data_IF_528442045037
#
_entry.id   IF_528442045037
#
_cell.length_a   1.000
_cell.length_b   1.000
_cell.length_c   1.000
_cell.angle_alpha   90.00
_cell.angle_beta   90.00
_cell.angle_gamma   90.00
#
_symmetry.space_group_name_H-M   'P 1'
#
loop_
_entity.id
_entity.type
_entity.pdbx_description
1 polymer ?
#
# COMPACT_ATOMS: atom_id res chain seq x y z
N UNK A 1 -15.70 -7.94 -0.93
CA UNK A 1 -14.34 -9.51 -0.81
C UNK A 1 -13.95 -9.23 0.63
N UNK A 2 -14.44 -10.52 1.12
CA UNK A 2 -13.56 -10.24 2.39
C UNK A 2 -12.45 -11.58 2.34
N UNK A 3 -11.52 -11.69 2.99
CA UNK A 3 -10.41 -12.53 3.14
C UNK A 3 -10.08 -13.05 4.55
N UNK A 4 -10.22 -14.45 4.13
CA UNK A 4 -10.16 -15.07 5.81
C UNK A 4 -9.36 -15.11 6.14
N UNK A 5 -8.59 -15.61 7.68
CA UNK A 5 -7.37 -15.32 8.23
C UNK A 5 -6.38 -16.40 7.34
N UNK A 6 -6.24 -17.20 6.75
CA UNK A 6 -5.16 -18.14 5.94
C UNK A 6 -4.84 -17.12 4.51
N UNK A 7 -6.03 -16.62 4.08
CA UNK A 7 -5.57 -15.79 2.70
C UNK A 7 -4.78 -14.51 3.50
N UNK A 8 -5.22 -14.02 4.97
CA UNK A 8 -4.25 -12.28 5.20
C UNK A 8 -2.79 -13.14 5.62
N UNK A 9 -2.90 -13.83 6.35
CA UNK A 9 -1.21 -14.40 6.78
C UNK A 9 -0.39 -14.64 5.42
N UNK A 10 -1.08 -15.24 4.42
CA UNK A 10 -0.42 -15.75 3.12
C UNK A 10 0.00 -14.34 2.24
N UNK A 11 -0.80 -13.25 2.04
CA UNK A 11 -0.36 -12.21 1.79
C UNK A 11 0.43 -11.69 2.27
N UNK A 12 0.57 -11.82 3.78
CA UNK A 12 1.68 -10.96 4.82
C UNK A 12 3.10 -11.82 4.38
N UNK A 13 2.82 -13.07 4.18
CA UNK A 13 4.35 -13.99 4.52
C UNK A 13 4.79 -13.56 2.33
N UNK A 14 3.66 -13.24 1.38
CA UNK A 14 4.16 -12.89 0.42
C UNK A 14 4.92 -11.06 0.25
N UNK A 15 4.12 -10.98 0.95
CA UNK A 15 4.76 -9.20 1.26
C UNK A 15 6.17 -9.20 1.64
N UNK A 16 6.08 -10.09 2.77
CA UNK A 16 7.61 -9.94 3.20
C UNK A 16 9.01 -11.00 2.58
N UNK A 17 8.55 -12.15 1.80
CA UNK A 17 8.97 -12.08 0.94
C UNK A 17 9.53 -11.55 -0.08
N UNK A 18 8.64 -10.48 -0.60
CA UNK A 18 9.05 -9.66 -1.73
C UNK A 18 10.49 -9.06 -1.04
N UNK A 19 10.18 -8.50 0.07
CA UNK A 19 11.37 -8.01 0.96
C UNK A 19 12.86 -8.21 1.11
N UNK A 20 12.73 -9.90 1.24
CA UNK A 20 13.89 -10.80 1.90
C UNK A 20 14.61 -10.66 0.61
N UNK A 21 13.51 -11.09 -0.65
CA UNK A 21 14.11 -11.67 -1.63
C UNK A 21 15.06 -10.42 -2.71
N UNK A 22 14.38 -9.24 -2.73
CA UNK A 22 14.61 -8.41 -3.49
C UNK A 22 15.49 -7.51 -2.94
N UNK A 23 15.28 -6.76 -1.72
CA UNK A 23 16.39 -5.60 -1.37
C UNK A 23 17.02 -6.38 -0.69
N UNK A 24 18.45 -5.34 -0.39
CA UNK A 24 19.62 -5.46 0.35
C UNK A 24 20.17 -4.82 1.10
N UNK A 25 21.52 -4.77 1.90
CA UNK A 25 21.85 -4.35 2.53
C UNK A 25 20.95 -3.44 4.01
N UNK A 26 21.12 -2.77 4.53
CA UNK A 26 20.83 -1.86 5.74
C UNK A 26 19.24 -1.49 5.83
N UNK A 27 18.88 -1.25 4.36
CA UNK A 27 17.52 -0.80 4.26
C UNK A 27 16.38 -2.09 4.67
N UNK A 28 17.30 -3.11 3.73
CA UNK A 28 16.21 -4.59 4.29
C UNK A 28 16.40 -4.89 5.66
N UNK A 29 17.25 -4.59 6.50
CA UNK A 29 16.66 -4.90 7.86
C UNK A 29 15.81 -3.83 7.95
N UNK A 30 15.86 -2.52 8.38
CA UNK A 30 15.26 -1.38 8.52
C UNK A 30 13.54 -1.60 8.37
N UNK A 31 13.19 -2.07 6.76
CA UNK A 31 11.42 -2.44 6.43
C UNK A 31 11.06 -3.39 6.91
N UNK A 32 12.30 -4.72 7.28
CA UNK A 32 11.80 -5.67 8.01
C UNK A 32 11.18 -5.02 9.75
N UNK A 33 12.28 -4.40 10.14
CA UNK A 33 11.61 -4.27 11.41
C UNK A 33 10.41 -3.17 11.52
N UNK A 34 10.51 -2.42 10.79
CA UNK A 34 9.28 -1.35 10.81
C UNK A 34 7.97 -2.79 10.51
N UNK A 35 7.67 -2.85 9.45
CA UNK A 35 6.75 -3.65 9.10
C UNK A 35 6.31 -4.63 9.64
N UNK A 36 7.19 -5.69 10.38
CA UNK A 36 7.42 -6.40 11.98
C UNK A 36 6.48 -5.37 12.85
N UNK A 37 7.31 -4.90 13.65
CA UNK A 37 6.61 -3.71 14.30
C UNK A 37 5.29 -3.61 14.43
N UNK A 38 4.59 -3.28 13.15
CA UNK A 38 3.85 -2.60 13.06
C UNK A 38 2.65 -3.77 11.90
N UNK A 39 2.79 -4.86 12.34
CA UNK A 39 2.72 -5.80 11.31
C UNK A 39 0.97 -5.89 11.52
N UNK A 40 0.13 -5.90 12.62
CA UNK A 40 -1.48 -6.00 12.55
C UNK A 40 -2.04 -4.84 12.06
N UNK A 41 -1.53 -3.50 11.92
CA UNK A 41 -1.61 -2.54 11.56
C UNK A 41 -1.66 -2.98 9.96
N UNK A 42 -0.73 -3.23 9.42
CA UNK A 42 -0.44 -3.59 7.91
C UNK A 42 -1.52 -4.79 6.98
N UNK A 43 -1.62 -5.82 8.36
CA UNK A 43 -1.81 -6.97 8.10
C UNK A 43 -3.94 -6.39 7.64
N UNK A 44 -4.25 -5.31 8.43
CA UNK A 44 -5.72 -4.78 8.76
C UNK A 44 -5.77 -3.32 7.54
N UNK A 45 -4.98 -3.17 7.48
CA UNK A 45 -4.88 -1.91 6.22
C UNK A 45 -6.00 -1.86 4.80
N UNK A 46 -6.76 -1.04 4.89
CA UNK A 46 -7.51 -1.44 3.50
C UNK A 46 -6.91 -0.64 2.30
N UNK A 47 -7.01 -0.92 1.35
CA UNK A 47 -6.41 -0.28 -0.09
C UNK A 47 -7.34 1.47 0.02
N UNK A 48 -8.23 1.68 0.17
CA UNK A 48 -8.93 2.85 0.08
C UNK A 48 -9.71 2.72 1.17
N UNK A 49 -10.31 3.54 1.77
CA UNK A 49 -11.42 4.50 2.22
C UNK A 49 -12.93 4.14 2.02
N UNK A 50 -13.06 4.02 0.59
CA UNK A 50 -14.36 4.33 -0.02
C UNK A 50 -14.61 2.71 -1.08
N UNK A 51 -16.20 2.51 -0.30
CA UNK A 51 -16.19 1.13 -1.25
C UNK A 51 -16.31 1.13 -2.80
N UNK A 52 -16.62 2.68 -3.70
CA UNK A 52 -16.38 3.09 -5.06
C UNK A 52 -15.27 2.87 -5.53
N UNK A 53 -13.95 2.94 -4.25
CA UNK A 53 -12.63 2.25 -5.03
C UNK A 53 -12.28 1.18 -4.40
N UNK A 54 -11.12 0.61 -5.40
CA UNK A 54 -10.58 -0.99 -5.05
C UNK A 54 -10.13 -1.13 -3.66
N UNK A 55 -10.33 -2.36 -3.28
CA UNK A 55 -9.90 -3.35 -2.06
C UNK A 55 -10.02 -2.57 -0.84
N UNK A 56 -11.34 -1.83 -0.52
CA UNK A 56 -12.11 -0.74 0.33
C UNK A 56 -12.08 -2.36 1.47
N UNK A 57 -11.51 -3.00 1.93
CA UNK A 57 -11.94 -3.82 3.35
C UNK A 57 -10.89 -4.58 3.88
N UNK A 58 -10.56 -5.35 5.15
CA UNK A 58 -9.03 -5.67 5.74
C UNK A 58 -8.33 -6.27 4.92
N UNK A 59 -7.29 -5.70 5.00
CA UNK A 59 -6.22 -6.56 4.19
C UNK A 59 -5.85 -6.22 3.13
N UNK A 60 -7.08 -5.42 2.21
CA UNK A 60 -6.72 -5.21 1.02
C UNK A 60 -5.53 -3.97 0.42
N UNK A 61 -5.12 -3.58 1.67
CA UNK A 61 -3.53 -3.03 1.64
C UNK A 61 -2.58 -3.88 0.66
N UNK A 62 -2.50 -4.91 1.69
CA UNK A 62 -1.43 -5.69 1.49
C UNK A 62 -1.87 -6.90 0.63
N UNK A 63 -2.78 -6.93 0.09
CA UNK A 63 -3.69 -7.82 -1.02
C UNK A 63 -2.97 -6.93 -2.30
N UNK A 64 -3.07 -5.08 -2.61
CA UNK A 64 -3.41 -4.77 -3.48
C UNK A 64 -1.48 -4.53 -4.18
N UNK A 65 -1.15 -4.15 -3.01
CA UNK A 65 0.70 -3.75 -2.89
C UNK A 65 1.30 -5.35 -3.84
N UNK A 66 1.16 -6.42 -3.07
CA UNK A 66 1.44 -7.63 -3.63
C UNK A 66 1.55 -7.98 -5.06
N UNK A 67 0.19 -7.47 -5.86
CA UNK A 67 -0.57 -7.44 -7.14
C UNK A 67 0.80 -6.29 -7.99
N UNK A 68 0.79 -5.17 -6.94
CA UNK A 68 1.17 -4.38 -7.62
C UNK A 68 2.82 -4.26 -7.60
N UNK A 69 3.75 -5.39 -7.14
CA UNK A 69 4.76 -5.71 -7.16
C UNK A 69 4.95 -7.07 -7.98
N UNK A 70 4.23 -7.97 -8.08
CA UNK A 70 3.72 -9.14 -9.49
C UNK A 70 3.79 -8.21 -10.86
N UNK A 71 2.53 -6.95 -10.79
CA UNK A 71 2.79 -6.59 -12.04
C UNK A 71 3.83 -5.98 -12.21
N UNK A 72 4.66 -5.13 -11.75
CA UNK A 72 6.05 -4.09 -11.98
C UNK A 72 7.02 -4.74 -12.66
N UNK A 73 6.85 -6.39 -11.95
CA UNK A 73 7.72 -7.57 -12.34
C UNK A 73 7.70 -7.89 -13.37
N UNK A 74 6.18 -8.09 -14.15
CA UNK A 74 6.21 -8.40 -15.46
C UNK A 74 6.00 -7.10 -16.57
N UNK A 75 5.47 -5.75 -16.12
CA UNK A 75 5.40 -4.77 -17.14
C UNK A 75 6.92 -4.25 -17.27
N UNK A 76 7.55 -4.94 -16.79
CA UNK A 76 9.26 -4.16 -16.41
C UNK A 76 9.83 -5.58 -17.48
N UNK A 77 10.01 -6.58 -17.46
CA UNK A 77 9.47 -7.76 -18.37
C UNK A 77 9.27 -7.21 -20.01
N UNK A 78 8.16 -7.05 -19.61
CA UNK A 78 7.57 -6.15 -21.10
C UNK A 78 8.41 -5.29 -21.90
N UNK A 79 8.69 -4.23 -20.67
CA UNK A 79 9.70 -2.56 -21.13
C UNK A 79 10.91 -3.43 -21.81
N UNK A 80 11.58 -4.46 -21.42
CA UNK A 80 12.98 -5.17 -21.39
C UNK A 80 13.04 -5.52 -23.01
N UNK A 81 11.78 -6.46 -23.29
CA UNK A 81 11.55 -6.82 -24.82
C UNK A 81 11.60 -5.72 -25.62
N UNK A 82 10.97 -4.39 -25.44
CA UNK A 82 11.08 -3.43 -26.79
C UNK A 82 12.48 -2.75 -26.15
N UNK A 83 13.38 -3.29 -26.03
CA UNK A 83 15.08 -2.25 -25.34
C UNK A 83 14.70 -1.38 -25.13
N UNK A 84 14.15 -0.95 -23.85
CA UNK A 84 14.34 -0.14 -22.94
C UNK A 84 15.58 0.42 -22.22
N UNK A 85 16.44 1.42 -22.40
CA UNK A 85 17.67 1.72 -21.86
C UNK A 85 17.24 1.24 -20.28
N UNK A 86 17.28 0.53 -19.43
CA UNK A 86 17.34 0.48 -18.14
C UNK A 86 18.06 1.36 -17.37
N UNK A 87 17.68 2.08 -16.72
CA UNK A 87 18.38 3.38 -15.68
C UNK A 87 18.21 2.59 -14.49
N UNK A 88 17.59 1.98 -13.94
CA UNK A 88 17.42 1.16 -12.66
C UNK A 88 17.18 0.19 -12.84
N UNK A 89 17.60 -0.31 -11.41
CA UNK A 89 17.54 -2.15 -11.07
C UNK A 89 16.11 -2.56 -10.70
N UNK A 90 16.62 -4.07 -10.84
CA UNK A 90 15.21 -4.84 -10.22
C UNK A 90 14.87 -4.28 -8.65
N UNK A 91 16.00 -4.42 -8.07
CA UNK A 91 15.57 -3.86 -6.67
C UNK A 91 15.16 -2.33 -6.43
N UNK A 92 15.24 -1.74 -7.47
CA UNK A 92 14.32 0.01 -7.34
C UNK A 92 12.85 -0.14 -8.07
N UNK A 93 12.74 -1.24 -8.65
CA UNK A 93 11.25 -1.51 -9.13
C UNK A 93 10.38 -2.08 -7.95
N UNK A 94 10.93 -3.30 -7.46
CA UNK A 94 10.48 -3.63 -6.37
C UNK A 94 10.46 -3.13 -4.82
N UNK A 95 11.06 -2.07 -4.60
CA UNK A 95 11.12 -1.62 -3.55
C UNK A 95 10.12 -0.36 -4.04
N UNK A 96 9.85 0.81 -4.88
CA UNK A 96 9.25 1.61 -5.83
C UNK A 96 7.56 1.00 -5.67
N UNK A 97 7.45 -0.41 -6.18
CA UNK A 97 6.23 -1.06 -5.84
C UNK A 97 5.95 -1.10 -4.50
N UNK A 98 6.63 -1.73 -3.49
CA UNK A 98 6.26 -1.95 -2.48
C UNK A 98 6.09 -0.55 -1.73
N UNK A 99 6.71 0.33 -1.33
CA UNK A 99 6.58 1.58 -0.89
C UNK A 99 5.73 2.61 -1.95
N UNK A 100 4.87 2.24 -2.90
CA UNK A 100 3.82 3.36 -3.57
C UNK A 100 3.03 4.16 -2.51
N UNK A 101 2.23 2.99 -1.97
CA UNK A 101 1.21 3.76 -1.14
C UNK A 101 1.88 3.84 0.46
N UNK A 102 2.60 3.71 0.45
CA UNK A 102 2.76 3.69 2.08
C UNK A 102 2.48 5.03 3.02
N UNK A 103 2.08 5.48 2.56
CA UNK A 103 1.31 6.52 3.48
C UNK A 103 0.01 6.52 3.29
N UNK A 104 -0.63 5.45 3.22
CA UNK A 104 -2.13 4.77 3.57
C UNK A 104 -1.74 4.58 4.46
N UNK A 105 -0.17 4.31 5.14
CA UNK A 105 -0.48 3.54 6.72
C UNK A 105 -0.42 4.95 7.93
N UNK A 106 -0.79 5.84 7.30
CA UNK A 106 -0.28 7.01 8.13
C UNK A 106 0.48 7.45 8.55
N UNK A 107 1.27 7.55 9.78
CA UNK A 107 2.33 7.93 10.90
C UNK A 107 2.77 7.49 11.72
N UNK A 108 3.48 7.16 12.92
CA UNK A 108 3.70 6.02 14.03
C UNK A 108 2.68 6.36 15.04
N UNK A 109 2.10 7.74 14.93
CA UNK A 109 1.44 7.59 16.09
C UNK A 109 -0.52 7.43 15.73
N UNK A 110 -0.99 7.45 14.49
CA UNK A 110 -1.99 7.68 13.87
C UNK A 110 -2.34 6.61 12.73
N UNK A 111 -3.33 6.11 12.38
CA UNK A 111 -3.62 5.73 11.61
C UNK A 111 -4.41 6.33 10.52
N UNK A 112 -4.01 6.36 9.14
CA UNK A 112 -4.79 7.17 8.27
C UNK A 112 -5.84 7.44 8.15
N UNK A 113 -6.78 5.97 8.05
CA UNK A 113 -8.17 5.32 8.27
C UNK A 113 -8.47 5.00 9.61
N UNK A 114 -9.99 4.93 10.08
CA UNK A 114 -10.34 4.78 10.92
C UNK A 114 -11.56 3.99 10.63
N UNK A 115 -12.13 2.97 11.51
CA UNK A 115 -13.64 2.24 11.59
C UNK A 115 -14.49 3.99 11.40
N UNK A 116 -15.74 3.87 10.52
CA UNK A 116 -16.72 4.74 10.30
C UNK A 116 -17.36 5.10 11.43
N UNK A 117 -17.44 6.23 12.41
CA UNK A 117 -18.09 5.78 13.44
C UNK A 117 -20.15 6.58 13.04
N UNK A 118 -20.39 6.11 12.14
CA UNK A 118 -21.64 6.49 11.59
C UNK A 118 -22.16 5.16 10.65
N UNK A 119 -23.10 4.74 12.20
CA UNK A 119 -23.80 3.26 11.53
C UNK A 119 -24.67 3.53 10.37
N UNK A 120 -25.02 5.25 9.82
CA UNK A 120 -25.83 5.57 8.43
C UNK A 120 -25.09 5.34 7.61
N UNK A 121 -23.88 5.82 7.10
CA UNK A 121 -22.70 5.76 6.27
C UNK A 121 -22.23 4.23 6.13
N UNK A 122 -22.61 3.49 6.82
CA UNK A 122 -21.88 2.11 7.18
C UNK A 122 -22.62 1.48 6.13
N UNK A 123 -24.01 1.38 6.90
CA UNK A 123 -25.41 1.22 6.55
C UNK A 123 -26.12 1.04 5.31
N UNK A 124 -25.74 2.54 4.41
CA UNK A 124 -26.73 3.06 3.73
C UNK A 124 -25.55 3.25 2.22
N UNK A 125 -23.88 3.65 2.82
CA UNK A 125 -23.44 3.87 1.81
C UNK A 125 -22.23 2.58 1.88
N UNK A 126 -22.05 1.50 2.39
CA UNK A 126 -20.75 0.90 2.81
C UNK A 126 -19.17 1.43 2.77
N UNK A 127 -19.64 3.21 3.50
CA UNK A 127 -18.57 3.33 4.10
C UNK A 127 -18.02 3.09 5.42
N UNK A 128 -17.39 1.63 5.28
CA UNK A 128 -16.67 1.50 6.68
C UNK A 128 -15.60 2.14 7.37
N UNK A 129 -14.87 2.63 6.83
CA UNK A 129 -13.89 3.69 6.94
C UNK A 129 -14.17 4.70 6.44
N UNK A 130 -13.26 5.99 7.83
CA UNK A 130 -13.04 7.64 7.48
C UNK A 130 -11.85 7.67 7.28
N UNK A 131 -11.55 8.78 7.20
CA UNK A 131 -10.01 9.71 7.52
C UNK A 131 -10.15 10.23 8.67
N UNK A 132 -9.03 9.92 9.34
CA UNK A 132 -8.66 10.02 10.29
C UNK A 132 -7.67 11.89 10.44
N UNK A 133 -8.94 12.62 11.12
CA UNK A 133 -8.41 13.96 11.21
C UNK A 133 -7.89 14.26 12.48
N UNK A 134 -6.83 13.65 12.81
CA UNK A 134 -6.05 14.05 13.82
C UNK A 134 -4.73 13.91 13.19
N UNK A 135 -4.89 13.61 12.03
CA UNK A 135 -3.54 13.95 11.07
C UNK A 135 -3.31 14.91 10.22
N UNK A 136 -2.18 15.72 10.40
CA UNK A 136 -1.87 16.84 9.16
C UNK A 136 -1.72 16.23 8.01
N UNK A 137 -2.13 16.91 7.25
CA UNK A 137 -2.71 16.46 5.45
C UNK A 137 -1.17 16.74 4.90
N UNK A 138 -1.07 15.37 4.50
CA UNK A 138 0.00 15.03 3.31
C UNK A 138 -0.68 14.19 2.32
N UNK A 139 0.03 14.40 0.81
CA UNK A 139 -0.62 13.41 0.01
C UNK A 139 0.00 12.19 0.33
N UNK A 140 -0.50 10.48 -0.26
CA UNK A 140 0.16 9.39 0.10
C UNK A 140 1.29 9.67 -0.16
N UNK A 141 1.92 9.64 -1.71
CA UNK A 141 3.34 9.56 -1.83
C UNK A 141 4.04 10.38 -0.79
N UNK A 142 4.20 11.91 -0.25
CA UNK A 142 4.30 12.47 0.27
C UNK A 142 4.81 12.01 1.30
N UNK A 143 3.75 11.38 2.34
CA UNK A 143 4.06 10.71 3.51
C UNK A 143 4.51 9.17 3.67
N UNK A 144 4.46 8.81 2.20
CA UNK A 144 5.20 7.60 2.35
C UNK A 144 7.04 7.80 2.41
N UNK A 145 7.17 9.08 1.49
CA UNK A 145 8.40 9.25 1.39
C UNK A 145 8.52 9.58 2.45
N UNK A 146 8.50 10.55 3.37
CA UNK A 146 8.72 11.09 4.40
C UNK A 146 8.39 9.64 5.80
N UNK A 147 7.78 9.10 5.79
CA UNK A 147 7.90 7.75 6.45
C UNK A 147 9.22 7.32 5.82
N UNK A 148 9.77 6.84 5.09
CA UNK A 148 11.28 6.15 4.77
C UNK A 148 12.13 7.33 5.55
N UNK A 149 12.24 8.07 5.52
CA UNK A 149 13.44 9.68 5.75
C UNK A 149 13.13 9.26 7.24
N UNK A 150 12.08 8.99 7.97
CA UNK A 150 12.04 8.93 9.52
C UNK A 150 12.48 7.62 9.51
N UNK A 151 12.43 6.76 8.93
CA UNK A 151 13.09 5.44 9.39
C UNK A 151 14.71 5.14 8.69
N UNK A 152 15.04 6.34 8.47
CA UNK A 152 16.59 6.48 7.70
C UNK A 152 16.65 5.50 6.77
N UNK A 153 15.60 4.92 5.88
CA UNK A 153 15.49 4.56 4.46
C UNK A 153 16.40 5.03 3.73
N UNK A 154 17.28 4.92 2.66
CA UNK A 154 17.91 5.69 1.73
C UNK A 154 17.07 5.06 0.40
N UNK A 155 16.48 6.25 -0.27
CA UNK A 155 15.93 6.01 -1.43
C UNK A 155 16.21 7.05 -3.04
N UNK A 156 16.75 5.86 -3.68
CA UNK A 156 17.39 6.19 -5.35
C UNK A 156 16.69 7.68 -5.36
N UNK A 157 17.24 7.88 -6.45
CA UNK A 157 16.38 9.10 -7.36
C UNK A 157 15.37 8.82 -8.11
N UNK A 158 15.59 7.11 -8.70
CA UNK A 158 14.58 6.41 -9.70
C UNK A 158 13.42 5.95 -8.67
N UNK A 159 13.84 5.52 -7.70
CA UNK A 159 12.55 5.10 -6.88
C UNK A 159 11.70 6.56 -5.85
N UNK A 160 12.43 7.88 -5.69
CA UNK A 160 11.35 8.80 -5.58
C UNK A 160 10.63 9.43 -6.54
N UNK A 161 11.00 9.04 -7.65
CA UNK A 161 10.35 9.63 -8.78
C UNK A 161 9.47 8.55 -8.90
N UNK A 162 9.40 7.27 -8.69
CA UNK A 162 8.52 6.45 -9.23
C UNK A 162 7.09 5.92 -7.82
N UNK A 163 7.65 6.68 -6.92
CA UNK A 163 6.61 6.47 -5.78
C UNK A 163 6.30 7.78 -5.58
N UNK A 164 6.54 9.00 -5.54
CA UNK A 164 5.76 10.35 -6.12
C UNK A 164 5.08 10.87 -7.90
N UNK A 165 5.73 9.70 -8.21
CA UNK A 165 4.47 9.74 -9.78
C UNK A 165 3.52 8.69 -10.29
N UNK A 166 3.37 7.53 -8.96
CA UNK A 166 2.45 6.40 -9.10
C UNK A 166 1.19 6.76 -9.42
N UNK A 167 0.58 7.89 -9.01
CA UNK A 167 -0.70 8.30 -9.59
C UNK A 167 -0.90 8.96 -11.30
N UNK A 168 0.08 8.79 -11.58
CA UNK A 168 0.33 9.48 -12.86
C UNK A 168 -0.42 10.55 -12.86
N UNK A 169 -1.00 10.96 -14.21
CA UNK A 169 -2.42 12.59 -14.42
C UNK A 169 -3.38 12.57 -13.36
N UNK A 170 -3.59 10.91 -12.23
CA UNK A 170 -4.91 11.21 -11.26
C UNK A 170 -4.50 12.55 -10.62
N UNK A 171 -2.85 12.77 -9.96
CA UNK A 171 -2.96 13.38 -9.32
C UNK A 171 -2.13 14.81 -9.98
N UNK A 172 -2.71 16.08 -10.19
CA UNK A 172 -2.66 17.06 -11.07
C UNK A 172 -1.32 17.92 -10.78
N UNK A 173 -0.29 17.47 -9.66
CA UNK A 173 0.78 18.20 -9.01
C UNK A 173 2.03 16.77 -10.53
N UNK A 174 1.37 15.99 -10.84
CA UNK A 174 2.70 15.29 -11.81
C UNK A 174 2.89 15.71 -13.06
N UNK A 175 1.74 16.83 -13.25
CA UNK A 175 1.74 17.39 -14.50
C UNK A 175 3.14 17.56 -15.69
N UNK A 176 3.83 18.87 -14.54
CA UNK A 176 4.79 18.65 -14.73
C UNK A 176 6.09 18.12 -15.32
N UNK A 177 6.08 16.54 -14.30
CA UNK A 177 6.84 15.56 -15.24
C UNK A 177 6.67 14.94 -15.96
N UNK A 178 5.33 14.51 -15.82
CA UNK A 178 4.74 13.62 -17.12
C UNK A 178 4.59 13.96 -18.49
N UNK A 179 4.60 16.10 -18.57
CA UNK A 179 3.50 16.53 -19.97
C UNK A 179 4.90 16.75 -20.21
N UNK A 180 5.92 16.96 -20.08
CA UNK A 180 6.80 17.77 -20.59
C UNK A 180 7.52 18.09 -21.89
N UNK A 181 7.31 19.01 -22.59
CA UNK A 181 7.94 18.69 -23.83
C UNK A 181 9.10 19.03 -24.44
N UNK A 182 9.91 19.55 -23.57
CA UNK A 182 11.45 20.09 -23.37
C UNK A 182 12.21 18.68 -23.09
N UNK A 183 13.37 18.58 -23.71
CA UNK A 183 14.45 17.16 -23.48
C UNK A 183 15.02 17.37 -22.47
N UNK A 184 15.28 18.98 -21.42
CA UNK A 184 15.68 19.21 -20.47
C UNK A 184 14.66 18.76 -18.98
N UNK A 185 13.23 18.93 -19.65
CA UNK A 185 12.61 18.52 -18.49
C UNK A 185 12.12 17.36 -18.31
N UNK A 186 12.42 16.25 -19.28
CA UNK A 186 11.67 14.87 -19.29
C UNK A 186 12.33 14.36 -18.52
N UNK A 187 11.27 12.64 -18.35
CA UNK A 187 12.12 12.14 -17.08
C UNK A 187 13.09 11.40 -18.18
N UNK A 188 14.20 10.76 -17.28
CA UNK A 188 15.56 10.29 -18.14
C UNK A 188 15.21 8.75 -17.51
N UNK A 189 14.35 8.19 -16.38
CA UNK A 189 13.99 6.47 -16.26
C UNK A 189 12.26 6.51 -16.47
N UNK A 190 12.51 5.35 -17.17
CA UNK A 190 11.13 4.76 -17.02
C UNK A 190 10.37 3.80 -15.64
N UNK A 191 11.00 4.28 -14.86
CA UNK A 191 10.80 3.51 -13.25
C UNK A 191 9.12 3.96 -12.93
N UNK A 192 9.02 5.18 -13.16
CA UNK A 192 7.78 6.01 -12.75
C UNK A 192 6.46 5.18 -13.28
N UNK A 193 6.72 5.16 -14.83
CA UNK A 193 5.52 4.51 -16.07
C UNK A 193 5.27 3.44 -15.55
N UNK A 194 6.80 2.27 -15.29
CA UNK A 194 6.16 0.89 -14.71
C UNK A 194 5.70 0.78 -13.55
N UNK A 195 5.96 1.73 -12.52
CA UNK A 195 4.94 1.60 -11.91
C UNK A 195 3.90 1.99 -11.86
N UNK A 196 3.37 3.08 -12.45
CA UNK A 196 1.93 3.55 -12.73
C UNK A 196 1.38 2.71 -13.53
N UNK A 197 1.88 1.69 -14.26
CA UNK A 197 0.77 1.02 -15.20
C UNK A 197 0.67 -0.35 -14.76
N UNK A 198 1.35 -0.48 -13.31
CA UNK A 198 1.71 -1.65 -12.73
C UNK A 198 0.57 -1.57 -11.35
N UNK A 199 0.03 -0.36 -11.05
CA UNK A 199 -0.85 0.11 -10.13
C UNK A 199 -2.21 0.07 -10.93
N UNK A 200 -2.10 0.90 -11.66
CA UNK A 200 -3.73 1.08 -12.71
C UNK A 200 -3.69 -0.31 -12.87
N UNK A 201 -2.97 -0.94 -13.64
CA UNK A 201 -3.40 -2.45 -13.71
C UNK A 201 -4.01 -3.10 -12.75
N UNK A 202 -3.12 -3.21 -11.33
CA UNK A 202 -3.84 -3.73 -10.05
C UNK A 202 -5.01 -3.11 -9.80
N UNK A 203 -5.39 -2.09 -9.33
CA UNK A 203 -6.26 -0.89 -9.32
C UNK A 203 -7.93 -1.58 -10.26
N UNK A 204 -7.87 -1.68 -11.43
CA UNK A 204 -8.48 -1.92 -12.44
C UNK A 204 -8.81 -3.23 -12.11
N UNK A 205 -8.18 -4.64 -12.13
CA UNK A 205 -8.33 -5.64 -11.75
C UNK A 205 -9.02 -5.62 -10.60
N UNK A 206 -8.97 -5.24 -9.51
CA UNK A 206 -9.81 -5.22 -8.14
C UNK A 206 -10.80 -4.72 -8.66
N UNK A 207 -10.77 -3.52 -8.96
CA UNK A 207 -12.32 -3.08 -9.17
C UNK A 207 -13.36 -3.96 -10.12
N UNK A 208 -12.69 -4.42 -11.04
CA UNK A 208 -13.78 -5.39 -11.77
C UNK A 208 -14.11 -6.64 -11.37
N UNK A 209 -13.31 -7.40 -10.09
CA UNK A 209 -13.59 -8.08 -9.47
C UNK A 209 -15.04 -8.00 -8.08
N UNK A 210 -14.71 -7.20 -7.73
CA UNK A 210 -15.67 -6.13 -6.74
C UNK A 210 -16.90 -6.03 -7.60
N UNK A 211 -16.62 -5.07 -8.59
CA UNK A 211 -18.00 -4.48 -8.91
C UNK A 211 -18.66 -5.15 -10.12
N UNK A 212 -17.93 -6.04 -10.54
CA UNK A 212 -18.78 -6.84 -11.66
C UNK A 212 -19.67 -7.45 -10.85
N UNK A 213 -19.25 -8.37 -10.01
CA UNK A 213 -20.30 -9.36 -9.16
C UNK A 213 -21.57 -8.54 -8.48
N UNK A 214 -20.91 -7.56 -7.84
CA UNK A 214 -22.25 -6.36 -7.54
C UNK A 214 -22.85 -6.40 -8.37
N UNK A 215 -22.88 -6.52 -9.74
CA UNK A 215 -23.94 -5.43 -10.97
C UNK A 215 -24.20 -6.89 -11.48
N UNK A 216 -24.01 -7.96 -11.18
CA UNK A 216 -24.85 -9.30 -11.39
C UNK A 216 -25.49 -9.40 -10.11
N UNK A 217 -25.80 -8.72 -8.87
CA UNK A 217 -26.74 -9.42 -8.20
C UNK A 217 -26.36 -10.08 -7.39
N UNK A 218 -24.86 -10.65 -7.75
CA UNK A 218 -24.24 -11.87 -6.47
C UNK A 218 -24.09 -11.02 -5.09
N UNK A 219 -24.38 -11.38 -4.07
CA UNK A 219 -24.61 -11.10 -2.62
C UNK A 219 -23.17 -10.65 -2.24
N UNK A 220 -23.11 -9.69 -2.00
CA UNK A 220 -21.81 -8.80 -1.49
C UNK A 220 -21.69 -9.27 0.36
N UNK A 221 -21.45 -9.55 0.77
CA UNK A 221 -21.14 -9.51 2.31
C UNK A 221 -20.42 -8.03 2.47
N UNK A 222 -21.00 -7.18 3.48
CA UNK A 222 -19.86 -6.08 3.58
C UNK A 222 -19.29 -6.53 4.81
N UNK A 223 -18.03 -6.38 4.17
CA UNK A 223 -16.77 -6.35 5.41
C UNK A 223 -17.16 -5.51 6.58
N UNK A 224 -16.82 -5.96 7.76
CA UNK A 224 -16.74 -5.42 9.06
C UNK A 224 -15.34 -4.26 9.08
N UNK A 225 -15.37 -3.35 9.99
CA UNK A 225 -13.73 -2.65 9.71
C UNK A 225 -13.24 -3.07 10.70
N UNK A 226 -12.06 -3.28 10.52
CA UNK A 226 -11.17 -3.71 11.44
C UNK A 226 -10.22 -2.70 11.91
N UNK A 227 -10.02 -3.17 13.21
CA UNK A 227 -8.78 -1.58 14.26
C UNK A 227 -8.12 -2.88 14.58
N UNK A 228 -6.78 -2.04 14.60
CA UNK A 228 -5.45 -2.63 15.78
C UNK A 228 -5.84 -2.79 17.14
N UNK A 229 -6.51 -3.62 17.80
CA UNK A 229 -6.27 -3.42 19.54
C UNK A 229 -5.20 -2.83 20.50
N UNK A 230 -4.48 -1.48 19.56
CA UNK A 230 -3.56 -0.99 19.90
C UNK A 230 -3.97 0.37 20.85
N UNK A 231 -4.54 0.11 21.70
CA UNK A 231 -4.50 1.18 22.47
C UNK A 231 -3.32 1.64 22.87
N UNK A 232 -3.10 3.21 22.38
CA UNK A 232 -2.06 3.64 22.97
C UNK A 232 -2.15 3.93 23.87
N UNK A 233 -1.17 3.24 25.27
CA UNK A 233 -0.67 3.86 26.48
C UNK A 233 0.51 4.82 26.27
N UNK A 234 0.21 5.94 26.44
CA UNK A 234 1.52 6.51 26.23
C UNK A 234 2.47 6.05 27.70
N UNK A 235 3.61 5.81 26.80
CA UNK A 235 4.96 5.28 27.96
C UNK A 235 5.80 4.44 27.42
N UNK A 236 7.21 5.99 27.11
CA UNK A 236 8.11 5.79 26.80
C UNK A 236 8.62 4.44 27.61
N UNK A 237 8.89 3.38 27.06
CA UNK A 237 10.16 2.46 27.06
C UNK A 237 9.76 1.55 26.32
N UNK A 238 10.83 1.10 25.37
CA UNK A 238 11.01 0.09 24.30
C UNK A 238 11.56 -0.99 25.19
N UNK A 239 10.78 -1.88 25.24
CA UNK A 239 10.77 -3.75 25.65
C UNK A 239 10.20 -4.07 23.93
N UNK A 240 10.84 -4.75 23.28
CA UNK A 240 10.20 -5.77 22.19
C UNK A 240 9.59 -7.25 22.73
N UNK A 241 8.40 -6.76 22.82
CA UNK A 241 7.75 -8.10 22.75
C UNK A 241 8.14 -9.26 21.70
N UNK A 242 8.52 -10.91 22.69
CA UNK A 242 8.96 -11.79 21.36
C UNK A 242 7.25 -12.69 21.30
N UNK A 243 7.32 -12.55 20.55
CA UNK A 243 5.51 -13.36 19.66
C UNK A 243 4.70 -13.09 20.30
N UNK A 244 4.22 -12.08 19.56
CA UNK A 244 2.57 -11.76 19.39
C UNK A 244 1.91 -12.94 18.67
N UNK A 245 1.01 -13.78 19.07
CA UNK A 245 0.73 -14.73 18.83
C UNK A 245 -0.67 -14.58 17.34
N UNK A 246 -0.36 -14.00 16.28
CA UNK A 246 -0.83 -13.55 15.41
C UNK A 246 -2.88 -14.58 15.18
N UNK A 247 -2.27 -15.85 15.33
CA UNK A 247 -3.61 -16.50 15.99
C UNK A 247 -4.76 -15.75 17.16
N UNK A 248 -4.31 -15.42 17.94
CA UNK A 248 -4.77 -14.33 19.31
C UNK A 248 -6.13 -13.35 18.83
N UNK A 249 -4.82 -12.91 17.91
CA UNK A 249 -5.27 -11.27 16.98
C UNK A 249 -6.51 -11.76 16.81
N UNK A 250 -6.63 -12.96 15.62
CA UNK A 250 -7.46 -13.36 14.58
C UNK A 250 -8.55 -13.73 14.86
N UNK A 251 -8.36 -14.31 16.37
CA UNK A 251 -9.59 -15.29 16.60
C UNK A 251 -10.85 -13.98 17.11
N UNK A 252 -9.61 -13.05 17.79
CA UNK A 252 -10.68 -11.92 18.15
C UNK A 252 -11.67 -10.76 17.16
N UNK A 253 -11.15 -11.02 15.84
CA UNK A 253 -11.68 -11.06 14.70
C UNK A 253 -12.56 -11.64 13.86
N UNK A 254 -13.25 -12.44 13.84
CA UNK A 254 -13.75 -13.40 13.30
C UNK A 254 -15.25 -14.16 14.00
N UNK A 255 -15.32 -13.62 15.52
CA UNK A 255 -15.98 -13.94 16.12
C UNK A 255 -17.22 -12.33 16.43
#
# INVERSE_FOLDING_TARGET
>A
MILNEEQLLENWQQFLGYIKQYITGDRKQRLLEFYNKYEERFILLPASHKPQYHNCFPGGYIEHVNRVVSASLEIDSVWRKFDVKSTYTTEEVVFSALNHDLGKFGTFEYEAVLPNPSDWHVKNRGEIYTFNTQMDYMTVPDRGLWLLSQLGIEVSKNEWLAIKLHDGLYDESNKPYLLSWGPETKLRTSLPFIIHQADLLAARVEFEREWLDKLNGTPVETPKPATSNQKYKQQTQISIPENSNLKDIMSNFFE
#
